data_IF_412652480154
#
_entry.id   IF_412652480154
#
_cell.length_a   1.000
_cell.length_b   1.000
_cell.length_c   1.000
_cell.angle_alpha   90.00
_cell.angle_beta   90.00
_cell.angle_gamma   90.00
#
_symmetry.space_group_name_H-M   'P 1'
#
loop_
_entity.id
_entity.type
_entity.pdbx_description
1 polymer ?
#
# COMPACT_ATOMS: atom_id res chain seq x y z
N UNK A 1 16.53 -10.27 1.21
CA UNK A 1 15.93 -11.90 2.22
C UNK A 1 16.15 -11.33 3.73
N UNK A 2 17.07 -10.27 4.52
CA UNK A 2 16.99 -10.38 5.81
C UNK A 2 16.05 -9.22 5.83
N UNK A 3 15.69 -8.35 5.07
CA UNK A 3 14.52 -7.40 5.69
C UNK A 3 13.21 -7.71 5.62
N UNK A 4 12.65 -8.25 4.70
CA UNK A 4 11.65 -8.97 4.90
C UNK A 4 11.13 -9.61 5.47
N UNK A 5 12.35 -10.77 5.75
CA UNK A 5 11.89 -11.93 7.20
C UNK A 5 12.22 -11.13 8.44
N UNK A 6 13.00 -10.02 8.45
CA UNK A 6 13.07 -8.81 10.19
C UNK A 6 11.51 -8.13 10.32
N UNK A 7 10.89 -8.56 9.07
CA UNK A 7 9.51 -7.31 9.00
C UNK A 7 8.62 -8.51 8.89
N UNK A 8 8.39 -9.86 9.12
CA UNK A 8 7.72 -10.44 8.81
C UNK A 8 7.79 -11.29 10.46
N UNK A 9 9.25 -11.01 10.72
CA UNK A 9 9.06 -11.52 12.46
C UNK A 9 8.61 -10.81 13.39
N UNK A 10 8.56 -9.31 12.93
CA UNK A 10 8.04 -8.35 14.09
C UNK A 10 6.71 -8.04 13.61
N UNK A 11 5.95 -8.23 12.38
CA UNK A 11 4.51 -7.74 11.85
C UNK A 11 3.63 -8.81 11.93
N UNK A 12 4.74 -10.39 11.51
CA UNK A 12 3.99 -11.32 11.12
C UNK A 12 4.15 -11.53 9.70
N UNK A 13 4.08 -12.65 9.14
CA UNK A 13 3.87 -12.97 7.52
C UNK A 13 3.00 -13.13 6.99
N UNK A 14 2.54 -11.72 5.61
CA UNK A 14 1.58 -11.40 5.28
C UNK A 14 0.49 -12.53 4.62
N UNK A 15 -0.91 -12.36 4.83
CA UNK A 15 -1.77 -13.43 4.60
C UNK A 15 -2.70 -12.13 3.41
N UNK A 16 -3.32 -12.91 1.76
CA UNK A 16 -4.18 -11.98 1.40
C UNK A 16 -5.21 -11.37 2.21
N UNK A 17 -5.29 -10.26 1.76
CA UNK A 17 -6.63 -9.32 2.92
C UNK A 17 -6.96 -8.30 1.20
N UNK A 18 -8.34 -8.00 1.62
CA UNK A 18 -9.08 -6.95 0.65
C UNK A 18 -8.69 -5.20 1.77
N UNK A 19 -8.50 -4.85 0.57
CA UNK A 19 -7.90 -3.17 0.65
C UNK A 19 -8.33 -2.37 -0.43
N UNK A 20 -8.71 -0.93 -0.64
CA UNK A 20 -9.14 0.06 -1.57
C UNK A 20 -7.61 0.94 -1.96
N UNK A 21 -8.06 1.38 -3.02
CA UNK A 21 -6.99 2.06 -3.80
C UNK A 21 -7.27 3.63 -4.59
N UNK A 22 -6.47 4.02 -4.84
CA UNK A 22 -6.77 5.70 -5.09
C UNK A 22 -7.46 6.65 -4.04
N UNK A 23 -7.54 7.96 -4.17
CA UNK A 23 -7.39 9.30 -3.42
C UNK A 23 -9.07 8.80 -2.77
N UNK A 24 -9.85 8.45 -3.50
CA UNK A 24 -11.22 8.07 -2.45
C UNK A 24 -11.30 7.55 -1.52
N UNK A 25 -9.92 6.64 -0.90
CA UNK A 25 -9.90 5.81 0.41
C UNK A 25 -9.78 7.16 1.41
N UNK A 26 -9.59 8.34 1.26
CA UNK A 26 -9.58 9.08 2.18
C UNK A 26 -11.20 9.87 2.82
N UNK A 27 -11.11 9.98 4.12
CA UNK A 27 -12.17 9.98 4.74
C UNK A 27 -12.85 11.63 5.12
N UNK A 28 -13.81 12.37 4.38
CA UNK A 28 -14.39 13.40 4.98
C UNK A 28 -14.47 13.55 6.40
N UNK A 29 -14.74 12.75 7.14
CA UNK A 29 -15.41 12.14 8.26
C UNK A 29 -14.55 12.12 9.42
N UNK A 30 -13.05 11.89 9.39
CA UNK A 30 -11.85 11.38 9.67
C UNK A 30 -10.84 12.12 10.20
N UNK A 31 -10.14 11.60 10.75
CA UNK A 31 -8.74 12.54 10.70
C UNK A 31 -7.87 11.53 9.47
N UNK A 32 -7.40 11.89 8.73
CA UNK A 32 -6.25 11.23 7.88
C UNK A 32 -4.94 11.62 7.65
N UNK A 33 -3.89 10.44 8.08
CA UNK A 33 -2.95 10.29 8.22
C UNK A 33 -2.26 9.58 7.53
N UNK A 34 -1.31 10.30 6.61
CA UNK A 34 -0.98 9.90 5.25
C UNK A 34 0.44 9.20 5.57
N UNK A 35 0.83 7.82 5.12
CA UNK A 35 2.32 7.27 5.55
C UNK A 35 3.05 7.46 4.36
N UNK A 36 4.32 7.50 4.06
CA UNK A 36 4.79 7.96 2.92
C UNK A 36 6.35 8.16 2.93
N UNK A 37 6.61 6.60 2.39
CA UNK A 37 8.18 6.61 2.49
C UNK A 37 8.55 5.09 2.21
N UNK A 38 9.98 4.85 3.39
CA UNK A 38 10.06 3.29 3.20
C UNK A 38 10.47 3.05 4.51
N UNK A 39 10.35 3.05 5.52
CA UNK A 39 10.41 2.72 6.83
C UNK A 39 9.43 1.78 7.43
N UNK A 40 9.20 0.44 7.43
CA UNK A 40 8.13 -0.19 7.62
C UNK A 40 7.54 -0.18 9.33
N UNK A 41 8.87 0.04 10.24
CA UNK A 41 8.05 0.29 11.71
C UNK A 41 7.58 1.46 12.16
N UNK A 42 8.36 2.63 11.27
CA UNK A 42 7.36 3.87 11.48
C UNK A 42 5.75 4.17 11.27
N UNK A 43 5.36 3.00 9.75
CA UNK A 43 4.35 3.18 9.47
C UNK A 43 3.37 1.67 10.41
N UNK A 44 3.91 1.11 10.93
CA UNK A 44 3.38 -0.03 11.53
C UNK A 44 3.24 0.59 13.31
N UNK A 45 3.93 1.53 13.57
CA UNK A 45 3.73 2.02 14.45
C UNK A 45 2.30 3.21 14.49
N UNK A 46 2.47 3.60 13.70
CA UNK A 46 1.17 5.02 13.46
C UNK A 46 -0.41 4.33 13.23
N UNK A 47 -0.32 3.09 12.54
CA UNK A 47 -1.09 2.20 12.39
C UNK A 47 -1.58 1.53 13.64
N UNK A 48 -0.86 1.17 14.62
CA UNK A 48 -1.11 0.78 16.48
C UNK A 48 -1.70 1.92 16.92
N UNK A 49 -1.39 3.02 17.14
CA UNK A 49 -1.27 4.29 17.92
C UNK A 49 -2.78 5.26 16.90
N UNK A 50 -3.03 4.99 15.57
CA UNK A 50 -4.35 5.19 15.21
C UNK A 50 -5.22 4.72 15.54
N UNK A 51 -5.18 3.42 16.34
CA UNK A 51 -6.62 2.14 16.67
C UNK A 51 -6.51 2.24 17.92
N UNK A 52 -5.43 3.11 19.12
CA UNK A 52 -5.34 3.15 20.38
C UNK A 52 -6.88 4.05 20.92
N UNK A 53 -7.13 3.44 21.62
CA UNK A 53 -8.71 3.76 22.13
C UNK A 53 -8.60 5.29 22.68
N UNK A 54 -7.45 6.23 23.34
CA UNK A 54 -7.13 7.15 23.39
C UNK A 54 -7.16 8.14 22.28
N UNK A 55 -6.45 7.74 21.45
CA UNK A 55 -6.28 8.74 20.41
C UNK A 55 -7.77 8.40 19.27
N UNK A 56 -8.67 7.94 19.14
CA UNK A 56 -9.60 7.54 18.76
C UNK A 56 -10.75 8.34 20.22
N UNK A 57 -10.41 8.24 20.93
CA UNK A 57 -11.64 9.41 21.93
C UNK A 57 -11.32 11.10 21.76
N UNK A 58 -9.88 10.85 21.60
CA UNK A 58 -9.27 12.81 21.07
C UNK A 58 -9.41 13.03 20.10
N UNK A 59 -9.86 11.94 18.72
CA UNK A 59 -10.36 12.44 17.34
C UNK A 59 -11.70 12.84 17.60
N UNK A 60 -12.56 11.71 18.28
CA UNK A 60 -14.15 12.45 18.66
C UNK A 60 -14.08 13.86 18.97
N UNK A 61 -13.48 13.88 19.85
CA UNK A 61 -13.33 15.55 20.99
C UNK A 61 -12.85 16.67 19.94
N UNK A 62 -11.92 16.24 19.05
CA UNK A 62 -11.70 16.96 17.86
C UNK A 62 -13.11 17.24 16.77
N UNK A 63 -14.13 16.63 17.04
CA UNK A 63 -15.04 16.40 15.57
C UNK A 63 -15.16 14.94 14.91
N UNK A 64 -14.08 14.73 14.94
CA UNK A 64 -14.24 13.74 13.86
C UNK A 64 -14.14 12.42 14.36
N UNK A 65 -14.95 11.40 13.42
CA UNK A 65 -15.67 10.54 13.39
C UNK A 65 -14.42 9.04 14.09
N UNK A 66 -13.21 9.51 13.66
CA UNK A 66 -12.18 8.34 13.47
C UNK A 66 -11.18 8.70 13.27
N UNK A 67 -10.34 7.83 12.97
CA UNK A 67 -8.80 8.04 12.54
C UNK A 67 -8.82 7.23 10.88
N UNK A 68 -8.40 7.72 10.29
CA UNK A 68 -7.92 6.88 9.26
C UNK A 68 -6.82 7.40 8.56
N UNK A 69 -5.85 5.97 8.42
CA UNK A 69 -4.69 5.57 7.56
C UNK A 69 -4.37 5.16 6.57
N UNK A 70 -3.69 6.11 5.66
CA UNK A 70 -3.54 5.40 4.36
C UNK A 70 -2.49 5.69 4.19
N UNK A 71 -1.90 5.23 2.69
CA UNK A 71 -0.54 5.35 2.24
C UNK A 71 0.15 5.59 1.24
N UNK A 72 1.25 6.01 0.91
CA UNK A 72 1.39 6.23 -0.07
C UNK A 72 2.98 5.69 -0.26
N UNK A 73 3.77 5.27 -1.66
CA UNK A 73 4.72 4.51 -1.85
C UNK A 73 4.96 3.08 -1.28
N UNK A 74 6.43 3.34 -0.63
CA UNK A 74 6.38 1.27 -0.58
C UNK A 74 5.82 1.41 1.25
N UNK A 75 5.98 1.98 1.70
CA UNK A 75 5.54 1.68 2.96
C UNK A 75 3.90 1.78 2.86
N UNK A 76 3.14 2.42 2.11
CA UNK A 76 1.77 1.83 1.36
C UNK A 76 1.33 0.25 1.11
N UNK A 77 2.37 -0.10 0.78
CA UNK A 77 2.48 -1.51 0.54
C UNK A 77 2.86 -2.35 1.76
N UNK A 78 3.63 -1.85 2.63
CA UNK A 78 3.72 -2.69 3.79
C UNK A 78 2.64 -2.70 4.36
N UNK A 79 2.16 -1.33 5.07
CA UNK A 79 0.95 -1.81 5.88
C UNK A 79 -0.55 -2.21 4.96
N UNK A 80 -0.65 -2.24 3.67
CA UNK A 80 -1.63 -2.34 3.38
C UNK A 80 -1.50 -4.31 3.36
N UNK A 81 -0.43 -4.81 2.75
CA UNK A 81 -0.47 -6.38 3.20
C UNK A 81 -0.44 -6.90 4.12
N UNK A 82 -0.10 -6.41 5.72
CA UNK A 82 -0.58 -6.91 6.71
C UNK A 82 -1.69 -6.50 7.55
N UNK A 83 -2.27 -5.04 7.16
CA UNK A 83 -3.29 -4.32 7.61
C UNK A 83 -4.31 -3.87 6.85
N UNK A 84 -4.55 -4.60 5.22
CA UNK A 84 -5.63 -3.88 4.34
C UNK A 84 -5.20 -2.58 4.76
N UNK A 85 -4.65 -1.47 5.16
CA UNK A 85 -4.22 -0.08 4.65
C UNK A 85 -4.99 0.51 3.73
N UNK A 86 -5.67 0.96 3.27
CA UNK A 86 -5.90 1.79 1.75
C UNK A 86 -4.87 2.62 1.18
N UNK A 87 -4.34 2.06 -0.24
CA UNK A 87 -3.44 2.96 -0.61
C UNK A 87 -3.44 3.94 -1.64
N UNK A 88 -3.62 5.17 -1.24
CA UNK A 88 -3.87 6.81 -1.69
C UNK A 88 -3.45 6.91 -2.88
N UNK A 89 -1.94 6.41 -3.10
CA UNK A 89 -1.19 6.39 -4.61
C UNK A 89 0.16 5.90 -4.39
N UNK A 90 0.82 6.06 -5.24
CA UNK A 90 2.54 5.64 -5.22
C UNK A 90 2.92 7.36 -5.74
N UNK A 91 4.51 7.45 -5.32
CA UNK A 91 5.11 8.53 -4.94
C UNK A 91 4.70 9.64 -6.22
N UNK A 92 4.07 9.79 -7.34
CA UNK A 92 3.80 10.64 -7.92
C UNK A 92 2.59 11.08 -7.65
N UNK A 93 1.95 10.36 -6.87
CA UNK A 93 0.52 10.94 -6.35
C UNK A 93 0.81 12.15 -5.03
N UNK A 94 1.48 12.34 -4.41
CA UNK A 94 2.06 12.36 -2.77
C UNK A 94 1.40 13.64 -2.78
N UNK A 95 1.47 14.92 -3.83
CA UNK A 95 1.17 16.07 -3.72
C UNK A 95 -0.26 15.74 -3.64
N UNK A 96 -1.28 15.03 -4.45
CA UNK A 96 -2.61 15.07 -4.47
C UNK A 96 -3.01 14.45 -3.81
N UNK A 97 -2.41 13.74 -2.62
CA UNK A 97 -3.04 13.86 -1.40
C UNK A 97 -3.22 14.78 0.04
N UNK A 98 -2.16 15.79 -0.89
CA UNK A 98 -2.63 17.34 -0.03
C UNK A 98 -3.33 18.57 -0.35
N UNK A 99 -3.64 18.20 -1.76
CA UNK A 99 -4.54 18.69 -2.81
C UNK A 99 -6.10 18.89 -2.27
N UNK A 100 -6.14 16.92 -1.89
CA UNK A 100 -7.69 16.71 -1.82
C UNK A 100 -7.84 17.76 -0.40
N UNK A 101 -7.50 18.80 0.17
CA UNK A 101 -7.87 19.74 1.69
C UNK A 101 -8.31 18.44 3.09
N UNK A 102 -8.05 17.38 2.87
CA UNK A 102 -8.50 16.49 3.82
C UNK A 102 -7.45 15.82 4.74
N UNK A 103 -6.28 15.94 4.50
CA UNK A 103 -4.96 15.38 4.93
C UNK A 103 -4.34 16.30 5.98
N UNK A 104 -4.74 15.50 6.96
CA UNK A 104 -4.16 16.45 9.02
C UNK A 104 -2.76 15.87 9.01
N UNK A 105 -2.52 15.14 8.19
CA UNK A 105 -1.07 14.83 8.14
C UNK A 105 -0.51 13.73 7.40
N UNK A 106 0.94 14.37 6.98
CA UNK A 106 1.56 13.49 5.98
C UNK A 106 2.85 13.33 6.55
N UNK A 107 3.28 12.19 6.66
CA UNK A 107 4.50 11.58 8.01
C UNK A 107 5.62 10.65 6.48
N UNK A 108 6.56 11.33 6.69
CA UNK A 108 7.57 10.73 5.58
C UNK A 108 8.61 10.07 6.19
N UNK A 109 9.14 9.85 6.16
CA UNK A 109 10.49 8.60 6.49
C UNK A 109 11.61 8.97 5.42
N UNK A 110 12.30 8.29 4.67
CA UNK A 110 13.06 8.05 3.62
C UNK A 110 12.56 7.90 2.36
N UNK A 111 13.42 8.47 1.00
CA UNK A 111 12.74 8.12 -0.69
C UNK A 111 11.95 8.75 -0.95
N UNK A 112 11.89 8.72 -1.93
CA UNK A 112 10.76 9.34 -2.75
C UNK A 112 9.85 10.23 -2.34
N UNK A 113 10.59 11.49 -1.54
CA UNK A 113 9.34 12.56 -0.78
C UNK A 113 9.87 13.68 -2.33
N UNK A 114 8.92 14.63 -2.19
CA UNK A 114 9.52 15.63 -3.04
C UNK A 114 9.56 16.96 -1.78
N UNK A 115 10.14 17.35 -2.31
CA UNK A 115 10.38 19.18 -1.43
C UNK A 115 9.33 19.95 -1.58
N UNK A 116 8.72 20.04 -2.71
CA UNK A 116 7.24 20.58 -2.86
C UNK A 116 6.53 20.47 -1.89
N UNK A 117 6.26 18.90 -1.16
CA UNK A 117 5.52 18.77 -0.17
C UNK A 117 5.23 19.76 0.40
N UNK A 118 6.52 20.32 1.25
CA UNK A 118 6.64 22.00 2.32
C UNK A 118 5.64 22.73 1.96
N UNK A 119 6.05 23.78 0.80
CA UNK A 119 5.16 25.04 0.96
C UNK A 119 3.84 24.62 0.28
N UNK A 120 3.54 23.22 -0.62
CA UNK A 120 2.22 22.98 -0.67
C UNK A 120 1.75 22.89 0.37
N UNK A 121 1.95 22.06 1.49
CA UNK A 121 1.12 22.04 2.94
C UNK A 121 0.83 23.14 3.45
N UNK A 122 1.69 24.52 3.58
CA UNK A 122 1.41 25.08 3.83
C UNK A 122 0.24 26.15 3.04
N UNK A 123 -0.29 25.53 1.85
CA UNK A 123 -1.36 26.52 1.23
C UNK A 123 -2.85 25.90 2.05
N UNK A 124 -2.54 24.38 2.39
CA UNK A 124 -4.00 24.03 3.75
C UNK A 124 -3.76 23.75 4.86
N UNK A 125 -4.28 22.66 5.35
CA UNK A 125 -4.13 22.57 7.17
C UNK A 125 -2.59 21.60 7.31
N UNK A 126 -2.39 20.46 5.93
CA UNK A 126 -1.81 19.50 6.79
C UNK A 126 -0.08 19.78 7.13
N UNK A 127 -0.53 19.12 8.18
CA UNK A 127 0.96 18.75 9.05
C UNK A 127 2.38 18.19 7.88
N UNK A 128 3.28 18.67 7.60
CA UNK A 128 4.24 17.37 7.02
C UNK A 128 5.53 17.09 8.02
N UNK A 129 5.32 15.90 8.44
CA UNK A 129 5.66 15.60 9.13
C UNK A 129 7.54 14.92 8.62
N UNK A 130 8.30 15.09 9.06
CA UNK A 130 9.72 14.72 8.72
C UNK A 130 9.79 13.68 9.84
N UNK A 131 10.57 12.50 10.08
CA UNK A 131 10.90 11.06 10.87
C UNK A 131 12.16 10.75 10.90
N UNK A 132 13.48 11.27 9.81
CA UNK A 132 14.80 10.97 9.58
C UNK A 132 15.56 11.69 9.34
N UNK A 133 16.65 12.27 10.61
CA UNK A 133 17.66 12.92 10.20
C UNK A 133 18.26 13.13 8.56
N UNK A 134 17.97 12.04 7.80
CA UNK A 134 18.98 12.36 6.82
C UNK A 134 18.00 12.92 5.59
N UNK A 135 16.76 12.79 5.57
CA UNK A 135 15.57 13.05 4.83
C UNK A 135 14.81 14.43 5.40
N UNK A 136 15.36 15.10 6.20
CA UNK A 136 14.53 16.50 6.60
C UNK A 136 14.44 17.69 5.56
N UNK A 137 13.11 17.85 5.75
CA UNK A 137 12.68 18.63 3.95
C UNK A 137 12.43 20.58 4.51
N UNK A 138 12.86 21.11 3.96
CA UNK A 138 12.19 22.99 4.30
C UNK A 138 10.80 22.36 4.43
N UNK A 139 10.10 23.36 5.43
CA UNK A 139 8.93 23.94 5.60
C UNK A 139 8.40 22.33 6.20
N UNK A 140 9.10 21.64 6.68
CA UNK A 140 8.94 20.57 7.36
C UNK A 140 8.53 20.44 9.26
N UNK A 141 7.83 19.66 10.00
CA UNK A 141 8.18 19.63 11.18
C UNK A 141 8.67 18.38 11.48
N UNK A 142 9.81 18.09 11.94
CA UNK A 142 11.00 17.28 12.79
C UNK A 142 10.36 16.40 13.49
N UNK A 143 10.10 15.10 13.79
CA UNK A 143 9.64 14.36 14.93
C UNK A 143 10.80 13.35 14.75
N UNK A 144 11.74 13.08 15.44
CA UNK A 144 12.97 12.09 15.24
C UNK A 144 12.21 11.05 15.61
N UNK A 145 12.11 9.92 14.81
CA UNK A 145 11.66 8.33 14.73
C UNK A 145 13.27 7.23 14.90
N UNK A 146 13.28 6.56 16.21
CA UNK A 146 14.14 5.55 16.14
C UNK A 146 13.74 4.88 17.41
N UNK A 147 14.83 3.58 17.49
CA UNK A 147 14.00 2.28 18.10
C UNK A 147 13.58 2.56 19.50
N UNK A 148 14.68 3.59 20.26
CA UNK A 148 14.78 3.96 21.55
C UNK A 148 13.04 4.61 22.30
N UNK A 149 12.70 5.40 21.07
CA UNK A 149 11.26 6.29 21.22
C UNK A 149 10.10 6.29 20.43
N UNK A 150 10.61 5.02 19.76
CA UNK A 150 9.58 4.41 18.65
C UNK A 150 7.86 4.88 19.11
N UNK A 151 7.55 3.94 19.63
CA UNK A 151 6.32 4.29 20.55
C UNK A 151 5.64 5.83 20.74
N UNK A 152 6.49 6.29 21.66
CA UNK A 152 6.34 7.53 21.99
C UNK A 152 6.02 8.73 21.24
N UNK A 153 7.36 8.68 19.91
CA UNK A 153 6.81 9.46 19.13
C UNK A 153 5.82 9.10 17.80
N UNK A 154 5.55 7.84 17.57
CA UNK A 154 4.59 7.21 16.93
C UNK A 154 3.55 8.00 17.62
N UNK A 155 3.12 7.44 18.70
CA UNK A 155 2.14 8.69 19.57
C UNK A 155 1.76 9.86 19.46
N UNK A 156 2.85 10.48 19.91
CA UNK A 156 3.11 11.93 19.42
C UNK A 156 2.65 12.34 17.64
N UNK A 157 3.37 11.99 16.79
CA UNK A 157 2.72 11.68 15.59
C UNK A 157 0.97 11.96 15.51
N UNK A 158 0.59 10.82 16.13
CA UNK A 158 -0.88 10.21 15.84
C UNK A 158 -1.52 11.99 16.29
N UNK A 159 -1.35 11.53 17.61
CA UNK A 159 -1.91 13.06 18.18
C UNK A 159 -1.80 14.72 18.05
N UNK A 160 -0.55 14.63 16.77
CA UNK A 160 -0.52 16.37 16.42
C UNK A 160 -1.33 15.71 15.02
N UNK A 161 -1.85 14.44 14.31
CA UNK A 161 -2.56 14.44 13.14
C UNK A 161 -3.76 14.76 13.65
N UNK A 162 -4.52 14.33 14.88
CA UNK A 162 -5.79 14.57 15.35
C UNK A 162 -6.12 15.89 16.07
N UNK A 163 -5.04 16.78 16.88
CA UNK A 163 -5.30 18.02 17.12
C UNK A 163 -5.42 18.73 16.09
N UNK A 164 -4.62 18.52 14.37
CA UNK A 164 -5.09 19.01 13.25
C UNK A 164 -6.02 19.49 12.75
N UNK A 165 -7.03 18.30 13.10
CA UNK A 165 -8.14 18.15 12.60
C UNK A 165 -9.28 19.72 12.80
N UNK A 166 -9.26 20.08 14.42
CA UNK A 166 -9.56 21.30 14.66
C UNK A 166 -9.48 22.70 13.29
N UNK A 167 -7.99 22.26 12.31
CA UNK A 167 -7.80 23.47 11.48
C UNK A 167 -8.21 23.30 10.04
N UNK A 168 -8.88 22.47 10.19
CA UNK A 168 -9.04 21.61 8.47
C UNK A 168 -10.36 22.48 7.85
N UNK A 169 -9.64 22.88 6.69
CA UNK A 169 -11.00 24.32 5.68
C UNK A 169 -11.60 23.33 5.15
N UNK A 170 -13.30 23.05 5.31
CA UNK A 170 -13.80 22.78 4.75
C UNK A 170 -14.10 22.79 3.35
N UNK A 171 -13.94 24.18 3.43
CA UNK A 171 -14.35 24.88 2.03
C UNK A 171 -12.78 24.21 0.64
N UNK A 172 -11.90 23.60 1.46
CA UNK A 172 -11.20 23.67 0.41
C UNK A 172 -10.64 21.81 0.43
N UNK A 173 -12.27 21.12 1.20
CA UNK A 173 -12.36 19.39 0.96
C UNK A 173 -12.65 19.06 -0.54
N UNK A 174 -11.64 18.36 -1.14
CA UNK A 174 -12.15 18.20 -2.38
C UNK A 174 -11.51 16.01 -2.49
N UNK A 175 -12.46 15.68 -2.02
CA UNK A 175 -12.11 13.86 -2.19
C UNK A 175 -13.20 13.55 -3.28
N UNK A 176 -12.13 12.79 -4.05
CA UNK A 176 -12.53 12.76 -5.71
C UNK A 176 -13.08 11.39 -5.30
N UNK A 177 -14.31 10.74 -5.86
CA UNK A 177 -15.19 9.35 -5.47
C UNK A 177 -14.33 7.82 -6.13
N UNK A 178 -13.40 8.26 -6.71
CA UNK A 178 -12.41 7.00 -7.62
C UNK A 178 -11.61 6.09 -6.23
N UNK A 179 -12.57 5.03 -6.44
CA UNK A 179 -11.86 4.11 -5.53
C UNK A 179 -11.81 2.88 -6.33
N UNK A 180 -10.99 1.95 -6.36
CA UNK A 180 -10.74 0.40 -6.32
C UNK A 180 -10.77 -0.32 -5.80
N UNK A 181 -11.23 -1.34 -5.56
CA UNK A 181 -10.68 -2.79 -4.64
C UNK A 181 -9.57 -3.46 -4.79
N UNK A 182 -8.79 -3.99 -3.50
CA UNK A 182 -7.81 -4.54 -4.39
C UNK A 182 -7.59 -6.02 -3.09
N UNK A 183 -6.98 -7.31 -3.55
CA UNK A 183 -6.57 -8.18 -2.83
C UNK A 183 -4.96 -7.85 -2.69
N UNK A 184 -3.96 -7.82 -1.49
CA UNK A 184 -3.39 -8.20 -1.46
C UNK A 184 -2.77 -8.37 -0.61
N UNK A 185 -1.43 -8.78 -0.18
CA UNK A 185 -0.42 -9.41 0.80
C UNK A 185 -0.35 -11.11 -0.09
N UNK A 186 0.10 -11.26 -0.75
CA UNK A 186 0.38 -12.72 -1.25
C UNK A 186 1.80 -12.52 -0.96
N UNK A 187 2.24 -13.40 0.48
CA UNK A 187 3.21 -14.13 0.73
C UNK A 187 3.71 -15.01 -0.23
N UNK A 188 5.27 -15.52 -0.32
CA UNK A 188 5.50 -16.92 -0.61
C UNK A 188 4.78 -18.01 -0.34
N UNK A 189 4.56 -17.90 0.84
CA UNK A 189 3.62 -18.98 1.63
C UNK A 189 2.38 -18.81 1.25
N UNK A 190 1.98 -17.88 1.09
CA UNK A 190 0.20 -17.82 0.83
C UNK A 190 0.30 -17.79 -0.89
N UNK A 191 0.65 -17.31 -1.73
CA UNK A 191 0.94 -17.85 -3.58
C UNK A 191 0.92 -19.58 -3.47
N UNK A 192 1.99 -20.23 -2.38
CA UNK A 192 1.78 -21.38 -2.31
C UNK A 192 0.93 -22.49 -1.97
N UNK A 193 0.33 -22.14 -1.09
CA UNK A 193 -0.81 -22.63 -0.05
C UNK A 193 -2.35 -22.16 -1.08
N UNK A 194 -2.38 -20.91 -1.80
CA UNK A 194 -3.22 -20.85 -2.57
C UNK A 194 -3.52 -21.27 -3.76
N UNK A 195 -1.99 -21.83 -4.87
CA UNK A 195 -2.26 -22.40 -5.66
C UNK A 195 -2.16 -24.22 -5.48
N UNK A 196 -1.75 -24.61 -4.66
CA UNK A 196 -2.05 -26.05 -4.02
C UNK A 196 -3.45 -26.30 -4.13
N UNK A 197 -4.15 -25.30 -3.48
CA UNK A 197 -6.14 -26.06 -3.83
C UNK A 197 -6.02 -25.98 -5.20
N UNK A 198 -5.41 -25.59 -6.40
CA UNK A 198 -5.76 -25.68 -7.66
C UNK A 198 -5.61 -27.11 -8.40
N UNK A 199 -4.58 -28.09 -7.73
CA UNK A 199 -3.83 -29.24 -8.45
C UNK A 199 -4.19 -30.45 -7.46
N UNK A 200 -4.89 -30.34 -6.54
CA UNK A 200 -5.63 -31.41 -5.21
C UNK A 200 -4.17 -32.12 -5.09
N UNK A 201 -3.05 -31.78 -5.11
CA UNK A 201 -1.95 -32.33 -4.40
C UNK A 201 -1.79 -32.23 -2.69
N UNK A 202 -1.66 -32.96 -2.28
CA UNK A 202 -1.62 -33.15 -0.77
C UNK A 202 -0.05 -32.77 -0.54
N UNK A 203 -0.05 -31.29 -0.03
CA UNK A 203 1.31 -30.55 0.37
C UNK A 203 1.87 -30.51 1.62
N UNK A 204 3.15 -31.28 1.92
CA UNK A 204 3.70 -31.66 2.70
C UNK A 204 4.01 -30.14 3.53
N UNK A 205 4.09 -30.24 4.71
CA UNK A 205 3.89 -28.86 5.83
C UNK A 205 4.96 -27.48 5.30
N UNK A 206 5.91 -27.63 4.19
CA UNK A 206 6.90 -26.66 4.15
C UNK A 206 6.33 -26.32 2.68
N UNK A 207 4.84 -26.71 2.42
CA UNK A 207 4.96 -25.89 0.86
C UNK A 207 5.48 -26.32 -0.59
N UNK A 208 4.83 -26.05 -1.74
CA UNK A 208 5.59 -26.13 -2.68
C UNK A 208 5.42 -25.08 -4.12
N UNK A 209 6.07 -25.30 -4.99
CA UNK A 209 5.78 -24.21 -5.96
C UNK A 209 5.55 -25.18 -7.32
N UNK A 210 5.49 -26.82 -6.75
CA UNK A 210 4.73 -27.27 -7.82
C UNK A 210 3.69 -26.97 -8.68
N UNK A 211 2.27 -26.65 -7.83
CA UNK A 211 1.19 -26.42 -8.33
C UNK A 211 1.07 -25.35 -9.76
N UNK A 212 1.97 -24.37 -9.35
CA UNK A 212 2.39 -22.99 -10.61
C UNK A 212 3.51 -24.02 -11.70
N UNK A 213 4.24 -24.75 -11.35
CA UNK A 213 5.20 -25.38 -12.35
C UNK A 213 4.32 -26.49 -12.91
N UNK A 214 3.12 -27.21 -12.04
CA UNK A 214 2.22 -27.96 -12.94
C UNK A 214 1.56 -27.33 -14.36
N UNK A 215 0.66 -25.82 -13.74
CA UNK A 215 0.11 -25.14 -14.09
C UNK A 215 0.91 -24.71 -15.67
N UNK A 216 2.06 -24.42 -15.64
CA UNK A 216 3.00 -23.94 -16.83
C UNK A 216 3.57 -24.92 -17.38
N UNK A 217 3.67 -26.09 -16.94
CA UNK A 217 3.94 -27.60 -17.87
C UNK A 217 2.93 -28.29 -18.48
N UNK A 218 2.10 -28.02 -18.03
CA UNK A 218 0.39 -27.99 -18.66
C UNK A 218 -0.08 -27.50 -19.45
N UNK A 219 0.44 -26.29 -19.81
CA UNK A 219 0.07 -25.17 -20.87
C UNK A 219 -0.95 -24.39 -20.39
N UNK A 220 -1.33 -24.75 -19.10
CA UNK A 220 -2.57 -24.01 -18.83
C UNK A 220 -2.35 -22.55 -18.48
N UNK A 221 -1.29 -22.33 -17.96
CA UNK A 221 -0.36 -20.71 -17.92
C UNK A 221 1.01 -20.80 -18.60
N UNK A 222 0.99 -19.66 -19.60
CA UNK A 222 2.50 -19.73 -20.45
C UNK A 222 3.73 -19.52 -19.32
N UNK A 223 3.74 -18.59 -18.11
CA UNK A 223 4.10 -18.28 -16.95
C UNK A 223 4.27 -17.55 -16.05
N UNK A 224 4.91 -17.14 -15.42
CA UNK A 224 4.71 -15.97 -14.52
C UNK A 224 5.62 -15.06 -14.79
N UNK A 225 5.39 -13.88 -14.40
CA UNK A 225 6.41 -12.53 -14.16
C UNK A 225 6.56 -12.35 -13.42
N UNK A 226 7.33 -11.31 -12.59
CA UNK A 226 7.53 -10.41 -11.66
C UNK A 226 7.99 -9.37 -12.13
N UNK A 227 6.81 -8.25 -11.81
CA UNK A 227 7.30 -6.91 -12.47
C UNK A 227 7.46 -5.87 -10.66
N UNK A 228 8.69 -5.72 -10.51
CA UNK A 228 8.91 -4.50 -9.32
C UNK A 228 9.67 -3.30 -9.68
N UNK A 229 9.87 -2.63 -8.83
CA UNK A 229 10.35 -0.78 -9.80
C UNK A 229 9.34 0.29 -9.15
N UNK A 230 9.87 1.13 -9.74
CA UNK A 230 8.99 2.59 -9.34
C UNK A 230 8.87 2.80 -10.49
N UNK A 231 8.13 4.24 -10.63
CA UNK A 231 7.11 4.90 -11.62
C UNK A 231 7.90 5.78 -12.53
N UNK A 232 7.58 6.19 -13.65
CA UNK A 232 8.76 7.11 -14.12
C UNK A 232 7.97 9.04 -14.24
N UNK A 233 8.74 9.32 -13.54
CA UNK A 233 7.58 11.23 -13.60
C UNK A 233 7.76 11.86 -15.27
N UNK A 234 8.76 11.40 -16.64
CA UNK A 234 8.67 11.68 -17.34
C UNK A 234 7.81 11.03 -18.60
N UNK A 235 7.21 10.42 -18.11
CA UNK A 235 6.08 9.67 -18.81
C UNK A 235 4.73 9.83 -18.57
N UNK A 236 3.62 9.37 -18.82
CA UNK A 236 2.22 9.04 -18.41
C UNK A 236 2.03 8.42 -17.09
N UNK A 237 1.70 8.66 -15.85
CA UNK A 237 1.85 7.96 -14.76
C UNK A 237 1.66 6.62 -15.26
N UNK A 238 1.83 5.34 -14.61
CA UNK A 238 1.46 4.27 -14.61
C UNK A 238 1.19 3.31 -15.87
N UNK A 239 0.91 4.48 -17.13
CA UNK A 239 0.54 4.13 -18.07
C UNK A 239 1.05 2.36 -18.43
N UNK A 240 2.50 2.92 -18.56
CA UNK A 240 3.67 1.76 -19.00
C UNK A 240 2.85 -0.02 -18.47
N UNK A 241 3.11 0.64 -17.18
CA UNK A 241 2.88 -0.60 -16.25
C UNK A 241 1.29 -1.67 -16.06
N UNK A 242 0.90 -0.78 -16.85
CA UNK A 242 -0.90 -0.90 -16.97
C UNK A 242 -1.06 -2.10 -17.92
N UNK A 243 -0.93 -1.37 -19.04
CA UNK A 243 -0.34 -1.97 -20.50
C UNK A 243 0.16 -2.80 -20.69
N UNK A 244 1.31 -3.43 -19.97
CA UNK A 244 2.43 -4.46 -19.82
C UNK A 244 1.32 -5.28 -19.23
N UNK A 245 0.91 -5.48 -18.20
CA UNK A 245 0.57 -6.23 -17.25
C UNK A 245 -1.04 -6.91 -17.71
N UNK A 246 -2.00 -5.87 -18.54
CA UNK A 246 -3.19 -5.83 -19.55
C UNK A 246 -2.12 -7.00 -20.45
N UNK A 247 -1.40 -7.01 -21.23
CA UNK A 247 -0.96 -7.91 -22.34
C UNK A 247 -0.51 -9.11 -21.80
N UNK A 248 0.06 -8.89 -20.32
CA UNK A 248 0.70 -10.46 -19.58
C UNK A 248 -0.67 -11.21 -19.33
N UNK A 249 -1.26 -10.52 -18.88
CA UNK A 249 -2.70 -11.67 -18.35
C UNK A 249 -3.28 -11.78 -18.95
N UNK A 250 -3.74 -11.11 -20.18
CA UNK A 250 -4.38 -11.42 -21.59
C UNK A 250 -3.70 -12.74 -22.23
N UNK A 251 -2.59 -12.93 -21.68
CA UNK A 251 -1.56 -14.17 -22.21
C UNK A 251 -1.08 -15.03 -21.64
N UNK A 252 -2.40 -15.44 -20.44
CA UNK A 252 -1.99 -16.68 -19.41
C UNK A 252 -0.36 -16.46 -18.88
N UNK A 253 -0.18 -15.58 -18.48
CA UNK A 253 0.98 -15.19 -17.61
C UNK A 253 0.46 -14.48 -16.46
N UNK A 254 0.90 -15.14 -14.98
CA UNK A 254 0.14 -14.80 -13.57
C UNK A 254 1.19 -13.18 -13.42
N UNK A 255 0.92 -12.10 -12.74
CA UNK A 255 1.54 -11.03 -12.43
C UNK A 255 2.28 -11.21 -11.41
N UNK A 256 3.00 -10.89 -10.83
CA UNK A 256 3.59 -11.08 -9.42
C UNK A 256 4.48 -9.21 -9.10
N UNK A 257 3.78 -8.40 -8.10
CA UNK A 257 4.35 -7.41 -8.13
C UNK A 257 4.82 -6.66 -6.78
N UNK A 258 5.50 -6.21 -7.13
CA UNK A 258 5.96 -5.14 -5.84
C UNK A 258 5.99 -3.57 -6.39
N UNK A 259 6.34 -2.39 -4.88
CA UNK A 259 6.58 -1.29 -4.90
C UNK A 259 5.42 -0.67 -6.27
N UNK A 260 5.71 0.06 -6.76
CA UNK A 260 5.25 1.20 -7.31
C UNK A 260 4.06 0.30 -8.67
N UNK A 261 4.81 -0.62 -9.55
CA UNK A 261 3.87 -1.25 -10.32
C UNK A 261 2.75 -1.98 -9.54
N UNK A 262 3.01 -2.27 -8.07
CA UNK A 262 1.60 -2.45 -7.40
C UNK A 262 0.92 -1.93 -7.69
N UNK A 263 1.16 -0.57 -6.69
CA UNK A 263 0.46 0.38 -6.22
C UNK A 263 -0.56 0.86 -8.31
N UNK A 264 0.62 0.98 -8.81
CA UNK A 264 -0.56 0.73 -10.25
C UNK A 264 -1.70 0.03 -10.81
N UNK A 265 -1.05 -1.16 -10.65
CA UNK A 265 -2.09 -2.38 -10.35
C UNK A 265 -3.33 -2.13 -10.05
N UNK A 266 -3.50 -1.55 -8.77
CA UNK A 266 -4.45 -1.99 -7.72
C UNK A 266 -5.25 -0.71 -8.09
N UNK A 267 -4.50 0.43 -8.55
CA UNK A 267 -5.25 1.80 -8.56
C UNK A 267 -6.01 1.19 -10.16
N UNK A 268 -5.40 0.88 -11.11
CA UNK A 268 -6.56 0.45 -12.46
C UNK A 268 -7.29 -0.94 -12.13
N UNK A 269 -7.25 -1.10 -11.06
CA UNK A 269 -8.14 -2.66 -10.67
C UNK A 269 -7.89 -3.56 -11.08
N UNK A 270 -6.40 -3.86 -11.54
CA UNK A 270 -6.05 -5.25 -11.66
C UNK A 270 -5.97 -6.52 -10.35
N UNK A 271 -5.99 -5.73 -9.63
CA UNK A 271 -5.85 -6.69 -7.83
C UNK A 271 -7.64 -6.85 -7.48
N UNK A 272 -8.51 -6.70 -8.05
CA UNK A 272 -9.41 -6.92 -7.84
C UNK A 272 -9.94 -8.27 -8.76
N UNK A 273 -10.51 -9.79 -7.97
CA UNK A 273 -10.94 -10.82 -8.98
C UNK A 273 -11.29 -10.82 -9.77
N UNK A 274 -12.14 -9.53 -9.75
CA UNK A 274 -13.50 -9.10 -11.38
C UNK A 274 -12.34 -9.16 -12.42
N UNK A 275 -11.07 -8.53 -12.21
CA UNK A 275 -10.02 -8.71 -13.31
C UNK A 275 -9.45 -9.47 -14.01
N UNK A 276 -10.03 -10.46 -13.44
CA UNK A 276 -9.83 -12.04 -14.23
C UNK A 276 -10.59 -12.65 -15.36
N UNK A 277 -11.65 -11.27 -15.76
CA UNK A 277 -12.24 -11.33 -16.95
C UNK A 277 -11.60 -10.52 -17.92
N UNK A 278 -10.28 -10.21 -17.88
CA UNK A 278 -9.52 -9.43 -18.70
C UNK A 278 -8.47 -10.52 -19.24
N UNK A 279 -8.41 -12.01 -18.57
CA UNK A 279 -7.36 -12.93 -18.82
C UNK A 279 -7.32 -13.43 -20.30
N UNK A 280 -6.38 -14.25 -20.06
CA UNK A 280 -6.83 -15.18 -21.15
C UNK A 280 -7.42 -16.77 -20.59
N UNK A 281 -8.06 -17.78 -21.27
CA UNK A 281 -8.77 -18.78 -20.68
C UNK A 281 -8.04 -19.54 -19.69
N UNK A 282 -6.59 -19.63 -19.26
CA UNK A 282 -6.00 -20.44 -18.55
C UNK A 282 -5.73 -19.76 -17.40
N UNK A 283 -5.10 -18.13 -17.42
CA UNK A 283 -5.37 -17.82 -16.41
C UNK A 283 -6.80 -17.62 -15.71
N UNK A 284 -7.37 -17.43 -16.00
CA UNK A 284 -9.00 -16.54 -15.61
C UNK A 284 -9.47 -18.12 -15.18
N UNK A 285 -9.09 -19.66 -16.08
CA UNK A 285 -9.34 -20.32 -14.64
C UNK A 285 -8.57 -20.96 -13.77
N UNK A 286 -7.18 -20.62 -13.27
CA UNK A 286 -6.96 -20.76 -12.56
C UNK A 286 -7.05 -19.33 -11.28
N UNK A 287 -7.49 -18.31 -11.94
CA UNK A 287 -8.05 -17.27 -10.71
C UNK A 287 -9.43 -18.23 -10.02
N UNK A 288 -10.06 -18.24 -11.17
CA UNK A 288 -11.33 -18.70 -10.49
C UNK A 288 -10.99 -20.51 -9.67
N UNK A 289 -10.69 -20.63 -9.66
CA UNK A 289 -10.37 -22.21 -9.13
C UNK A 289 -9.69 -21.87 -7.67
N UNK A 290 -8.52 -20.80 -7.52
CA UNK A 290 -7.87 -20.24 -6.81
C UNK A 290 -8.60 -19.28 -5.72
N UNK A 291 -9.23 -18.37 -6.55
CA UNK A 291 -9.91 -17.29 -5.45
C UNK A 291 -9.32 -16.31 -5.63
N UNK A 292 -8.55 -16.12 -6.84
CA UNK A 292 -7.33 -15.41 -6.60
C UNK A 292 -7.53 -13.74 -8.05
N UNK A 293 -6.86 -12.49 -7.49
CA UNK A 293 -7.06 -11.83 -8.78
C UNK A 293 -5.51 -12.13 -10.04
N UNK A 294 -5.57 -11.90 -11.02
CA UNK A 294 -4.48 -12.33 -12.38
C UNK A 294 -2.85 -11.40 -11.59
N UNK A 295 -3.49 -10.55 -10.98
CA UNK A 295 -1.86 -9.61 -10.51
C UNK A 295 -1.66 -9.58 -8.85
N UNK A 296 -0.86 -10.46 -8.16
CA UNK A 296 -0.34 -10.44 -7.10
C UNK A 296 0.26 -9.50 -6.24
N UNK A 297 -0.21 -9.31 -5.26
CA UNK A 297 0.75 -8.09 -4.24
C UNK A 297 1.86 -8.60 -3.59
N UNK A 298 2.68 -8.37 -3.66
CA UNK A 298 4.10 -9.03 -2.49
C UNK A 298 4.54 -8.01 -1.61
N UNK A 299 3.83 -6.70 -1.66
CA UNK A 299 4.58 -5.43 -0.79
C UNK A 299 5.12 -4.69 -1.40
N UNK A 300 6.50 -3.89 -0.78
CA UNK A 300 7.24 -2.80 -1.20
C UNK A 300 8.30 -3.28 -2.22
N UNK A 301 9.19 -2.37 -2.96
CA UNK A 301 10.38 -2.94 -3.68
C UNK A 301 11.39 -3.69 -2.91
N UNK A 302 11.81 -3.51 -1.86
CA UNK A 302 13.04 -4.43 -1.03
C UNK A 302 12.65 -5.81 -0.80
N UNK A 303 11.24 -6.32 -0.99
CA UNK A 303 11.14 -7.59 -0.98
C UNK A 303 11.33 -8.44 -2.20
N UNK A 304 11.58 -7.58 -3.72
CA UNK A 304 11.50 -8.36 -4.75
C UNK A 304 13.52 -8.03 -5.09
N UNK A 305 13.95 -7.96 -3.98
CA UNK A 305 15.51 -7.76 -4.20
C UNK A 305 15.99 -9.30 -4.03
N UNK A 306 15.44 -9.99 -3.43
CA UNK A 306 15.81 -11.59 -3.58
C UNK A 306 16.10 -12.37 -4.62
#
# INVERSE_FOLDING_TARGET
MCGTEFSDVMFGTPKPVDTEANLGVMKEDQVNIIVHGHDPSLSEMICEYADDPEMVALAKTMGANGINVAGVCCTSNEVAMRRGVPMAGNFLQQENVVLTGACEAIVVDVQCIFPALGPLSKCFHTKFITTSPIAQMPDSDFIRFNAETAGENAKKIVRTAVENFANRKQELVHIPQLKQKATVGYSVEAIVKTLDGVTNSQVDVLGTTKPLLECITSGVLRGAVAMVGCNNPRVRPDYAHIELMKKLIKNDIIVILSGCSAQAAARAGLMDKRAKDLCGAGLKRVCELADIPPVLHMGPVWISAV
#
